data_IF_296082867517
#
_entry.id   IF_296082867517
#
_cell.length_a   1.000
_cell.length_b   1.000
_cell.length_c   1.000
_cell.angle_alpha   90.00
_cell.angle_beta   90.00
_cell.angle_gamma   90.00
#
_symmetry.space_group_name_H-M   'P 1'
#
loop_
_entity.id
_entity.type
_entity.pdbx_description
1 polymer ?
#
# COMPACT_ATOMS: atom_id res chain seq x y z
N UNK A 1 2.14 -7.49 -8.19
CA UNK A 1 3.31 -7.91 -7.02
C UNK A 1 3.19 -7.43 -5.80
N UNK A 2 2.80 -6.57 -5.38
CA UNK A 2 2.60 -5.52 -4.16
C UNK A 2 2.19 -6.74 -2.63
N UNK A 3 1.42 -7.73 -3.16
CA UNK A 3 1.40 -8.91 -2.01
C UNK A 3 1.44 -9.89 -2.36
N UNK A 4 2.82 -10.41 -3.20
CA UNK A 4 3.12 -11.63 -3.46
C UNK A 4 4.63 -11.69 -2.93
N UNK A 5 4.71 -13.31 -2.12
CA UNK A 5 5.87 -13.71 -1.57
C UNK A 5 6.53 -14.30 -2.32
N UNK A 6 8.04 -13.92 -2.29
CA UNK A 6 8.79 -14.54 -3.45
C UNK A 6 9.09 -16.30 -3.09
N UNK A 7 8.91 -16.63 -1.84
CA UNK A 7 8.83 -18.04 -1.52
C UNK A 7 7.29 -18.88 -2.63
N UNK A 8 6.75 -18.02 -2.87
CA UNK A 8 5.92 -18.99 -3.48
C UNK A 8 5.90 -19.36 -4.89
N UNK A 9 6.06 -18.31 -5.62
CA UNK A 9 6.70 -18.18 -6.88
C UNK A 9 8.40 -19.07 -7.36
N UNK A 10 9.30 -18.55 -6.50
CA UNK A 10 10.51 -19.59 -6.40
C UNK A 10 10.04 -20.88 -6.73
N UNK A 11 9.20 -21.54 -6.64
CA UNK A 11 9.19 -22.86 -6.41
C UNK A 11 9.08 -23.08 -8.02
N UNK A 12 8.69 -22.27 -8.95
CA UNK A 12 8.43 -22.60 -10.67
C UNK A 12 9.03 -21.55 -11.33
N UNK A 13 10.41 -21.55 -10.35
CA UNK A 13 11.61 -21.20 -11.28
C UNK A 13 12.95 -21.93 -11.60
N UNK A 14 13.58 -22.35 -12.51
CA UNK A 14 14.75 -23.43 -12.45
C UNK A 14 15.98 -22.94 -11.55
N UNK A 15 16.23 -21.91 -10.90
CA UNK A 15 17.27 -21.53 -10.28
C UNK A 15 16.15 -20.86 -8.93
N UNK A 16 15.95 -21.23 -7.64
CA UNK A 16 15.09 -21.23 -6.89
C UNK A 16 15.86 -19.55 -5.73
N UNK A 17 17.16 -20.20 -5.92
CA UNK A 17 18.46 -19.55 -5.11
C UNK A 17 18.65 -18.01 -5.33
N UNK A 18 18.41 -17.98 -6.58
CA UNK A 18 18.92 -16.70 -7.25
C UNK A 18 17.23 -15.74 -7.63
N UNK A 19 16.52 -16.32 -7.13
CA UNK A 19 14.81 -15.68 -7.36
C UNK A 19 14.92 -14.92 -5.52
N UNK A 20 14.14 -13.74 -6.14
CA UNK A 20 13.72 -12.24 -5.11
C UNK A 20 13.02 -11.40 -5.70
N UNK A 21 12.50 -10.78 -4.87
CA UNK A 21 11.38 -9.68 -5.03
C UNK A 21 11.91 -8.53 -5.13
N UNK A 22 11.94 -7.94 -5.95
CA UNK A 22 12.31 -6.58 -6.62
C UNK A 22 11.51 -5.22 -6.72
N UNK A 23 10.73 -4.63 -5.65
CA UNK A 23 9.39 -4.21 -5.23
C UNK A 23 9.60 -2.16 -5.52
N UNK A 24 9.06 -1.82 -6.49
CA UNK A 24 9.29 -0.44 -6.86
C UNK A 24 7.80 0.37 -5.99
N UNK A 25 7.99 1.72 -5.43
CA UNK A 25 7.15 2.35 -5.19
C UNK A 25 6.55 2.72 -6.64
N UNK A 26 5.58 3.64 -6.46
CA UNK A 26 4.67 4.67 -7.08
C UNK A 26 5.43 5.88 -7.53
N UNK A 27 5.31 6.10 -8.89
CA UNK A 27 6.31 7.67 -9.14
C UNK A 27 7.38 7.10 -8.76
N UNK A 28 8.34 6.26 -9.39
CA UNK A 28 9.62 5.85 -9.01
C UNK A 28 10.09 7.17 -9.74
N UNK A 29 10.20 8.02 -10.63
CA UNK A 29 11.07 9.38 -10.67
C UNK A 29 10.93 10.32 -9.87
N UNK A 30 9.91 10.06 -9.27
CA UNK A 30 10.66 10.97 -8.19
C UNK A 30 10.45 10.57 -6.78
N UNK A 31 9.91 9.39 -6.24
CA UNK A 31 10.12 8.24 -5.28
C UNK A 31 11.64 7.03 -5.75
N UNK A 32 12.63 7.56 -5.43
CA UNK A 32 13.20 5.92 -5.95
C UNK A 32 13.75 5.82 -4.83
N UNK A 33 12.80 4.93 -4.15
CA UNK A 33 13.00 3.86 -3.24
C UNK A 33 12.26 2.44 -4.18
N UNK A 34 13.06 1.17 -3.63
CA UNK A 34 12.74 0.56 -4.13
C UNK A 34 12.95 -1.02 -2.85
N UNK A 35 12.20 -1.76 -2.92
CA UNK A 35 12.27 -2.81 -1.63
C UNK A 35 12.58 -3.91 -2.45
N UNK A 36 13.57 -4.53 -1.18
CA UNK A 36 14.24 -5.77 -2.25
C UNK A 36 13.90 -7.07 -0.94
N UNK A 37 13.43 -8.09 -1.28
CA UNK A 37 13.09 -8.64 -0.32
C UNK A 37 13.18 -10.07 -1.09
N UNK A 38 14.20 -11.07 0.11
CA UNK A 38 14.60 -12.37 -0.42
C UNK A 38 13.44 -13.34 0.46
N UNK A 39 13.58 -14.56 -0.08
CA UNK A 39 12.97 -15.86 1.10
C UNK A 39 14.20 -16.65 1.34
N UNK A 40 13.69 -17.59 1.97
CA UNK A 40 14.90 -18.04 3.01
C UNK A 40 15.58 -19.36 2.29
N UNK A 41 15.33 -19.64 0.88
CA UNK A 41 16.57 -20.06 0.31
C UNK A 41 17.58 -19.23 -0.91
N UNK A 42 16.94 -17.75 -0.60
CA UNK A 42 17.45 -16.78 -1.81
C UNK A 42 18.69 -16.78 -1.05
N UNK A 43 19.87 -17.00 -1.92
CA UNK A 43 21.45 -16.84 -1.78
C UNK A 43 21.78 -15.34 -1.62
N UNK A 44 22.78 -15.01 -0.64
CA UNK A 44 23.70 -14.14 -0.16
C UNK A 44 23.77 -13.25 -1.40
N UNK A 45 24.72 -13.83 -2.29
CA UNK A 45 25.51 -13.40 -3.43
C UNK A 45 24.21 -12.86 -4.28
N UNK A 46 22.77 -13.12 -4.77
CA UNK A 46 22.13 -13.24 -5.38
C UNK A 46 20.87 -11.54 -4.75
N UNK A 47 21.58 -11.83 -3.69
CA UNK A 47 20.09 -10.64 -3.10
C UNK A 47 21.53 -9.15 -2.81
N UNK A 48 22.40 -9.51 -2.70
CA UNK A 48 23.56 -8.50 -2.87
C UNK A 48 24.16 -7.71 -3.86
N UNK A 49 24.00 -8.76 -5.10
CA UNK A 49 24.07 -8.09 -6.60
C UNK A 49 22.75 -7.27 -7.16
N UNK A 50 21.70 -7.88 -6.77
CA UNK A 50 19.90 -7.23 -6.43
C UNK A 50 20.39 -5.95 -5.68
N UNK A 51 20.81 -5.53 -4.49
CA UNK A 51 21.36 -4.31 -4.29
C UNK A 51 21.98 -3.31 -4.46
N UNK A 52 22.88 -3.92 -5.40
CA UNK A 52 23.79 -3.30 -5.80
C UNK A 52 23.52 -2.64 -7.72
N UNK A 53 22.92 -3.62 -8.08
CA UNK A 53 22.17 -3.04 -9.19
C UNK A 53 21.18 -1.88 -9.33
N UNK A 54 20.15 -2.23 -7.78
CA UNK A 54 19.23 -1.27 -7.53
C UNK A 54 19.82 0.11 -7.44
N UNK A 55 21.33 0.63 -6.66
CA UNK A 55 22.15 1.74 -6.63
C UNK A 55 22.30 2.23 -7.82
N UNK A 56 22.70 1.12 -8.56
CA UNK A 56 23.75 1.22 -10.42
C UNK A 56 22.14 2.04 -11.05
N UNK A 57 21.12 1.95 -10.85
CA UNK A 57 20.05 2.31 -11.37
C UNK A 57 19.56 3.87 -10.57
N UNK A 58 20.24 4.30 -9.78
CA UNK A 58 19.96 5.00 -8.66
C UNK A 58 18.82 5.50 -7.79
N UNK A 59 18.08 4.14 -7.35
CA UNK A 59 17.37 3.60 -6.51
C UNK A 59 18.02 3.30 -5.50
N UNK A 60 17.25 3.99 -4.14
CA UNK A 60 17.45 3.53 -2.44
C UNK A 60 16.70 2.26 -2.61
N UNK A 61 17.90 1.34 -2.29
CA UNK A 61 17.50 -0.01 -1.97
C UNK A 61 16.92 0.18 -0.73
N UNK A 62 15.84 -0.65 0.13
CA UNK A 62 15.51 -0.77 0.96
C UNK A 62 15.39 -2.29 1.72
N UNK A 63 16.41 -2.86 1.88
CA UNK A 63 16.53 -4.54 2.21
C UNK A 63 15.14 -5.06 3.39
N UNK A 64 14.62 -6.14 3.02
CA UNK A 64 13.82 -6.75 3.37
C UNK A 64 14.46 -8.54 4.17
N UNK A 65 14.81 -8.58 5.87
CA UNK A 65 15.32 -9.37 6.24
C UNK A 65 14.08 -10.59 6.37
N UNK A 66 12.84 -10.62 6.28
CA UNK A 66 12.23 -11.93 6.20
C UNK A 66 11.07 -11.28 5.26
N UNK A 67 10.27 -12.39 4.27
CA UNK A 67 9.27 -12.20 3.26
C UNK A 67 8.36 -11.43 4.55
N UNK A 68 7.72 -10.62 3.79
CA UNK A 68 6.55 -9.63 4.21
C UNK A 68 5.47 -9.58 2.97
N UNK A 69 3.78 -10.10 3.39
CA UNK A 69 2.89 -9.25 2.28
C UNK A 69 3.04 -8.11 2.40
N UNK A 70 3.37 -7.21 1.08
CA UNK A 70 2.88 -5.59 1.61
C UNK A 70 4.14 -5.18 2.06
N UNK A 71 5.54 -5.44 1.61
CA UNK A 71 6.82 -5.05 2.35
C UNK A 71 7.11 -4.11 3.29
N UNK A 72 7.46 -3.23 3.41
CA UNK A 72 7.50 -2.19 4.44
C UNK A 72 6.30 -1.29 3.99
N UNK A 73 6.43 -0.34 2.82
CA UNK A 73 6.00 0.65 2.43
C UNK A 73 4.33 0.42 2.88
N UNK A 74 3.50 -0.61 2.44
CA UNK A 74 2.67 -1.02 2.25
C UNK A 74 1.74 -1.68 3.62
N UNK A 75 2.92 -2.17 4.57
CA UNK A 75 2.80 -2.44 5.46
C UNK A 75 2.21 -1.66 6.72
N UNK A 76 2.57 -0.48 6.62
CA UNK A 76 2.56 1.28 7.44
C UNK A 76 1.01 1.72 6.68
N UNK A 77 0.89 1.71 5.78
CA UNK A 77 0.58 2.92 4.29
C UNK A 77 -0.89 2.04 4.85
N UNK A 78 -1.46 0.83 4.25
CA UNK A 78 -2.51 0.18 4.50
C UNK A 78 -3.27 0.42 5.97
N UNK A 79 -2.48 -0.10 7.06
CA UNK A 79 -3.55 0.32 8.67
C UNK A 79 -3.45 1.82 8.94
N UNK A 80 -2.65 2.63 8.18
CA UNK A 80 -3.10 4.23 8.55
C UNK A 80 -4.49 4.84 7.65
N UNK A 81 -4.37 3.95 6.31
CA UNK A 81 -5.69 4.45 5.42
C UNK A 81 -6.82 4.08 6.35
N UNK A 82 -6.52 2.80 6.75
CA UNK A 82 -7.58 2.34 7.20
C UNK A 82 -8.20 2.64 8.35
N UNK A 83 -7.27 3.39 9.38
CA UNK A 83 -7.58 4.21 11.15
C UNK A 83 -7.99 5.07 10.31
N UNK A 84 -7.54 6.06 9.31
CA UNK A 84 -8.62 7.25 8.75
C UNK A 84 -9.56 7.07 7.99
N UNK A 85 -9.92 6.15 7.28
CA UNK A 85 -11.21 6.01 6.97
C UNK A 85 -12.21 5.18 7.65
N UNK A 86 -12.04 4.48 9.21
CA UNK A 86 -12.53 3.99 10.33
C UNK A 86 -13.32 5.52 11.28
N UNK A 87 -12.28 6.76 11.05
CA UNK A 87 -12.80 7.68 11.56
C UNK A 87 -14.12 8.77 11.14
N UNK A 88 -13.86 8.65 9.69
CA UNK A 88 -15.14 8.61 8.37
C UNK A 88 -16.13 7.76 8.88
N UNK A 89 -15.97 6.71 8.65
CA UNK A 89 -17.16 5.83 8.40
C UNK A 89 -18.00 5.35 10.04
N UNK A 90 -17.40 5.92 11.08
CA UNK A 90 -17.82 5.75 12.44
C UNK A 90 -18.32 7.25 12.98
N UNK A 91 -18.77 8.37 11.64
CA UNK A 91 -18.91 9.46 11.94
C UNK A 91 -18.20 10.62 13.14
N UNK A 92 -16.56 10.11 13.70
CA UNK A 92 -15.86 10.88 14.32
C UNK A 92 -15.88 12.51 13.13
N UNK A 93 -15.25 12.30 12.20
CA UNK A 93 -15.00 13.46 11.60
C UNK A 93 -15.01 13.31 10.22
N UNK A 94 -14.79 14.59 9.53
CA UNK A 94 -14.96 14.62 7.94
C UNK A 94 -13.91 14.10 7.18
N UNK A 95 -13.23 14.05 5.81
CA UNK A 95 -12.49 13.91 5.44
C UNK A 95 -11.41 14.91 5.40
N UNK A 96 -11.59 16.16 5.15
CA UNK A 96 -10.69 17.72 5.26
C UNK A 96 -10.45 17.63 6.60
N UNK A 97 -10.98 17.79 7.62
CA UNK A 97 -10.67 17.67 8.76
C UNK A 97 -9.40 16.57 9.59
N UNK A 98 -9.76 15.51 8.74
CA UNK A 98 -9.01 14.41 9.27
C UNK A 98 -7.54 14.46 8.48
N UNK A 99 -7.36 14.67 7.65
CA UNK A 99 -6.54 14.85 6.48
C UNK A 99 -5.35 16.08 6.78
N UNK A 100 -6.59 17.43 7.37
CA UNK A 100 -5.91 18.49 8.02
C UNK A 100 -4.96 18.32 9.40
N UNK A 101 -5.94 17.49 10.31
CA UNK A 101 -5.15 17.02 11.56
C UNK A 101 -4.18 16.59 11.04
N UNK A 102 -3.68 15.32 10.06
CA UNK A 102 -2.32 14.57 10.03
C UNK A 102 -1.74 15.73 9.21
N UNK A 103 -1.68 16.55 8.50
CA UNK A 103 -0.67 17.51 7.66
C UNK A 103 -0.48 18.62 8.59
N UNK A 104 -1.11 19.00 9.19
CA UNK A 104 -0.74 19.81 10.41
C UNK A 104 -0.20 19.47 11.73
N UNK A 105 -0.59 18.55 11.68
CA UNK A 105 0.08 17.58 12.98
C UNK A 105 1.34 16.56 13.06
N UNK A 106 1.84 16.50 11.52
CA UNK A 106 2.79 15.73 11.66
C UNK A 106 3.90 16.31 10.35
N UNK A 107 3.16 17.43 9.48
CA UNK A 107 4.18 17.99 8.67
C UNK A 107 4.08 17.56 7.27
N UNK A 108 2.96 16.48 6.91
CA UNK A 108 3.29 15.18 6.02
C UNK A 108 2.27 16.33 5.01
N UNK A 109 3.15 15.93 3.62
CA UNK A 109 2.96 16.64 2.08
C UNK A 109 1.41 16.61 1.98
N UNK A 110 0.69 15.57 2.28
CA UNK A 110 -0.52 14.98 1.94
C UNK A 110 -1.66 14.21 3.39
N UNK A 111 -2.51 14.63 3.30
CA UNK A 111 -3.49 13.54 4.21
C UNK A 111 -3.89 12.24 3.89
N UNK A 112 -4.46 11.31 4.42
CA UNK A 112 -4.92 10.07 4.07
C UNK A 112 -5.53 9.48 3.11
N UNK A 113 -6.99 10.92 2.89
CA UNK A 113 -7.58 11.14 2.04
C UNK A 113 -7.05 11.60 0.55
N UNK A 114 -6.40 12.41 0.89
CA UNK A 114 -5.52 12.77 -0.32
C UNK A 114 -4.30 11.67 -0.75
N UNK A 115 -4.47 10.83 -0.18
CA UNK A 115 -3.24 9.72 -0.82
C UNK A 115 -4.37 8.50 -1.37
N UNK A 116 -5.86 8.35 -0.18
CA UNK A 116 -6.49 6.96 -1.07
C UNK A 116 -7.00 7.76 -2.44
N UNK A 117 -7.31 8.75 -2.79
CA UNK A 117 -8.09 9.64 -4.24
C UNK A 117 -6.80 9.72 -5.06
N UNK A 118 -5.27 9.71 -4.93
CA UNK A 118 -3.97 9.00 -5.62
C UNK A 118 -3.89 8.11 -5.92
N UNK A 119 -4.12 6.64 -5.11
CA UNK A 119 -4.20 5.22 -5.00
C UNK A 119 -5.02 4.83 -5.98
N UNK A 120 -6.26 6.13 -5.96
CA UNK A 120 -7.48 5.08 -6.57
C UNK A 120 -8.57 4.11 -5.99
N UNK A 121 -10.07 4.92 -5.60
CA UNK A 121 -10.80 4.13 -4.73
C UNK A 121 -11.64 2.90 -5.23
N UNK A 122 -10.67 2.79 -6.43
CA UNK A 122 -11.34 1.22 -6.58
C UNK A 122 -10.17 -0.11 -6.05
N UNK A 123 -8.27 0.45 -6.32
CA UNK A 123 -7.69 -0.29 -5.38
C UNK A 123 -8.12 -0.33 -3.90
N UNK A 124 -8.25 0.76 -3.21
CA UNK A 124 -8.51 0.95 -1.71
C UNK A 124 -9.84 0.35 -1.47
N UNK A 125 -10.85 -0.27 -2.32
CA UNK A 125 -11.91 -0.90 -2.43
C UNK A 125 -11.59 -2.48 -2.39
N UNK A 126 -10.96 -2.78 -3.58
CA UNK A 126 -10.07 -4.21 -3.57
C UNK A 126 -9.69 -5.00 -2.28
N UNK A 127 -8.56 -3.54 -2.19
CA UNK A 127 -8.00 -4.16 -0.62
C UNK A 127 -8.92 -3.81 0.91
N UNK A 128 -9.56 -3.18 0.95
CA UNK A 128 -10.69 -3.21 1.81
C UNK A 128 -11.57 -4.90 1.91
N UNK A 129 -11.84 -5.15 0.39
CA UNK A 129 -12.58 -6.30 0.43
C UNK A 129 -12.19 -7.68 0.98
N UNK A 130 -10.48 -7.66 0.76
CA UNK A 130 -9.90 -8.51 1.52
C UNK A 130 -9.64 -8.96 3.27
N UNK A 131 -10.38 -7.56 3.81
CA UNK A 131 -11.10 -7.60 5.14
C UNK A 131 -11.97 -8.33 5.43
N UNK A 132 -13.17 -7.68 4.38
CA UNK A 132 -14.50 -7.65 5.18
C UNK A 132 -15.18 -8.77 5.72
N UNK A 133 -14.28 -9.83 5.78
CA UNK A 133 -14.61 -11.16 5.90
C UNK A 133 -14.27 -11.18 7.44
N UNK A 134 -13.72 -10.83 7.98
CA UNK A 134 -13.06 -10.49 9.61
C UNK A 134 -14.67 -10.46 10.76
N UNK A 135 -14.67 -11.22 11.15
CA UNK A 135 -15.86 -10.83 12.25
C UNK A 135 -16.06 -10.06 12.87
N UNK A 136 -16.66 -9.07 12.73
CA UNK A 136 -16.98 -7.68 13.78
C UNK A 136 -16.42 -7.18 15.03
N UNK A 137 -16.54 -8.86 15.36
CA UNK A 137 -16.06 -8.09 17.18
C UNK A 137 -14.76 -8.26 17.07
N UNK A 138 -13.87 -9.30 16.39
CA UNK A 138 -12.27 -9.19 16.84
C UNK A 138 -11.73 -8.11 15.59
N UNK A 139 -12.34 -7.56 14.44
CA UNK A 139 -11.81 -6.39 13.46
C UNK A 139 -11.67 -5.42 13.89
N UNK A 140 -10.29 -4.65 13.79
CA UNK A 140 -9.86 -3.27 13.97
C UNK A 140 -10.49 -2.59 13.91
N UNK A 141 -11.13 -2.75 12.49
CA UNK A 141 -11.69 -1.08 12.17
C UNK A 141 -13.16 -1.92 11.26
N UNK A 142 -14.17 -0.54 11.01
CA UNK A 142 -15.15 -1.30 10.05
C UNK A 142 -15.37 -1.18 8.81
N UNK A 143 -14.58 -2.45 8.85
CA UNK A 143 -14.49 -2.79 6.72
C UNK A 143 -15.57 -2.72 6.38
N UNK A 144 -16.60 -3.37 6.49
CA UNK A 144 -18.04 -3.63 5.99
C UNK A 144 -18.38 -2.01 5.63
N UNK A 145 -18.43 -0.62 6.51
CA UNK A 145 -19.01 0.13 6.10
C UNK A 145 -17.81 1.27 5.37
N UNK A 146 -16.61 0.93 5.69
CA UNK A 146 -15.32 1.50 4.60
C UNK A 146 -15.18 1.14 3.00
N UNK A 147 -16.08 -0.45 2.80
CA UNK A 147 -16.18 -1.21 1.70
C UNK A 147 -17.86 -0.50 0.93
N UNK A 148 -18.77 -0.39 1.80
CA UNK A 148 -20.06 0.33 1.70
C UNK A 148 -19.42 1.67 1.07
N UNK A 149 -19.22 2.62 1.68
CA UNK A 149 -18.80 4.07 1.72
C UNK A 149 -17.97 3.83 -0.14
N UNK A 150 -16.57 3.33 -0.21
CA UNK A 150 -16.04 3.16 -1.50
C UNK A 150 -16.81 2.75 -2.63
N UNK A 151 -17.75 1.84 -2.29
CA UNK A 151 -18.68 0.89 -3.45
C UNK A 151 -19.32 2.57 -3.60
N UNK A 152 -19.72 3.12 -2.94
CA UNK A 152 -20.81 4.17 -3.19
C UNK A 152 -20.50 5.48 -3.74
N UNK A 153 -18.66 5.52 -3.59
CA UNK A 153 -18.38 6.95 -4.41
C UNK A 153 -17.72 5.98 -6.02
N UNK A 154 -17.29 4.91 -6.16
CA UNK A 154 -17.52 3.96 -7.29
C UNK A 154 -18.32 4.19 -8.37
N UNK A 155 -19.59 3.92 -7.31
CA UNK A 155 -21.00 3.94 -8.09
C UNK A 155 -21.26 5.40 -8.73
N UNK A 156 -21.05 6.55 -8.20
CA UNK A 156 -21.08 7.60 -8.57
C UNK A 156 -19.88 8.45 -9.14
N UNK A 157 -19.23 7.46 -9.85
CA UNK A 157 -17.96 7.80 -11.17
C UNK A 157 -16.52 8.37 -10.04
N UNK A 158 -16.32 8.22 -9.08
CA UNK A 158 -15.65 9.03 -7.84
C UNK A 158 -14.84 8.42 -7.52
N UNK A 159 -13.64 8.00 -8.51
CA UNK A 159 -12.62 7.10 -8.81
C UNK A 159 -11.30 7.34 -8.29
N UNK A 160 -11.16 8.65 -7.59
CA UNK A 160 -9.95 9.62 -7.40
C UNK A 160 -9.50 10.62 -7.91
N UNK A 161 -8.48 11.32 -8.18
CA UNK A 161 -7.06 12.39 -8.87
C UNK A 161 -7.49 11.78 -10.36
N UNK A 162 -7.41 10.59 -10.76
CA UNK A 162 -6.82 10.66 -12.15
C UNK A 162 -8.25 10.37 -12.74
N UNK A 163 -9.59 10.55 -12.21
CA UNK A 163 -11.14 10.62 -12.75
C UNK A 163 -11.57 12.10 -12.72
N UNK A 164 -10.87 12.70 -12.09
CA UNK A 164 -10.96 14.09 -11.66
C UNK A 164 -11.96 14.51 -10.22
N UNK A 165 -12.32 13.14 -9.86
CA UNK A 165 -12.98 13.60 -8.92
C UNK A 165 -12.71 12.03 -7.51
N UNK A 166 -13.09 12.64 -6.31
CA UNK A 166 -12.80 11.37 -5.68
C UNK A 166 -13.68 11.92 -4.11
N UNK A 167 -12.22 11.56 -3.07
CA UNK A 167 -12.84 12.62 -1.93
C UNK A 167 -12.98 14.28 -2.27
N UNK A 168 -12.37 14.56 -3.19
CA UNK A 168 -12.27 15.97 -3.53
C UNK A 168 -12.00 15.98 -5.03
N UNK A 169 -12.21 16.78 -5.56
CA UNK A 169 -12.74 17.52 -7.03
C UNK A 169 -10.95 17.76 -6.86
N UNK A 170 -10.58 17.77 -8.31
CA UNK A 170 -9.01 17.83 -9.10
C UNK A 170 -8.71 18.91 -10.60
#
# INVERSE_FOLDING_TARGET
>A
SSTMLPSKLAKYTNNPENFLALHFANSIWKNNIVEVMKHAKTEKKAFDEVIKFSKEINMIPLPLAKEKSGYLLNSMLIPFLFASLDLYVTGISDPKSIDTAWTRGTGAPEGPFQILDKVGLKTAYDIVEMYVKIPSFIAPYHFKEMSKLLKEYINNGKLGKSAGEGFYKY
#
